data_IF_764029682361
#
_entry.id   IF_764029682361
#
_cell.length_a   1.000
_cell.length_b   1.000
_cell.length_c   1.000
_cell.angle_alpha   90.00
_cell.angle_beta   90.00
_cell.angle_gamma   90.00
#
_symmetry.space_group_name_H-M   'P 1'
#
loop_
_entity.id
_entity.type
_entity.pdbx_description
1 polymer ?
#
# COMPACT_ATOMS: atom_id res chain seq x y z
N UNK A 1 -13.10 -10.50 -1.86
CA UNK A 1 -12.14 -10.47 -3.13
C UNK A 1 -11.24 -9.69 -2.50
N UNK A 2 -9.94 -10.21 -2.25
CA UNK A 2 -8.65 -9.53 -1.46
C UNK A 2 -7.76 -8.79 -2.69
N UNK A 3 -7.39 -7.37 -2.15
CA UNK A 3 -7.04 -7.01 -3.11
C UNK A 3 -5.41 -6.77 -2.66
N UNK A 4 -4.72 -6.65 -3.51
CA UNK A 4 -2.73 -6.43 -3.54
C UNK A 4 -2.44 -4.97 -3.67
N UNK A 5 -1.60 -4.78 -2.20
CA UNK A 5 -0.73 -3.44 -2.36
C UNK A 5 0.52 -3.82 -2.90
N UNK A 6 0.26 -3.00 -3.42
CA UNK A 6 2.53 -2.89 -4.48
C UNK A 6 2.80 -1.55 -4.19
N UNK A 7 4.16 -1.97 -3.83
CA UNK A 7 5.22 -0.69 -4.17
C UNK A 7 5.02 -0.22 -5.58
N UNK A 8 4.81 1.88 -5.29
CA UNK A 8 4.29 2.23 -6.65
C UNK A 8 6.27 1.91 -7.08
N UNK A 9 6.49 1.90 -6.68
CA UNK A 9 8.25 2.27 -6.99
C UNK A 9 8.87 1.38 -8.05
N UNK A 10 8.49 0.16 -6.97
CA UNK A 10 9.01 -1.50 -7.78
C UNK A 10 8.29 -2.50 -7.45
N UNK A 11 6.82 -2.36 -8.00
CA UNK A 11 6.08 -3.17 -7.67
C UNK A 11 5.75 -4.71 -7.28
N UNK A 12 7.06 -4.62 -5.81
CA UNK A 12 7.07 -5.33 -4.87
C UNK A 12 5.89 -5.45 -4.36
N UNK A 13 5.15 -6.88 -3.50
CA UNK A 13 4.12 -6.82 -2.94
C UNK A 13 4.31 -6.32 -1.46
N UNK A 14 3.47 -5.50 -0.64
CA UNK A 14 3.70 -4.80 0.16
C UNK A 14 2.89 -5.51 1.30
N UNK A 15 1.46 -5.44 1.12
CA UNK A 15 0.49 -6.47 1.60
C UNK A 15 -0.72 -6.29 1.20
N UNK A 16 -1.53 -7.41 1.57
CA UNK A 16 -3.12 -7.68 1.31
C UNK A 16 -4.60 -6.85 2.21
N UNK A 17 -4.98 -5.37 1.47
CA UNK A 17 -6.31 -5.48 1.40
C UNK A 17 -7.79 -6.43 1.63
N UNK A 18 -7.86 -6.59 3.09
CA UNK A 18 -9.28 -7.51 2.86
C UNK A 18 -10.30 -6.71 3.02
N UNK A 19 -10.65 -5.51 4.01
CA UNK A 19 -11.28 -4.47 3.34
C UNK A 19 -10.86 -3.20 4.19
N UNK A 20 -11.27 -2.08 3.97
CA UNK A 20 -10.64 -0.89 4.67
C UNK A 20 -12.07 0.16 4.30
N UNK A 21 -12.67 1.18 5.19
CA UNK A 21 -13.37 1.76 5.17
C UNK A 21 -12.17 2.97 5.20
N UNK A 22 -12.00 3.23 5.94
CA UNK A 22 -10.34 4.31 5.70
C UNK A 22 -9.19 3.94 7.01
N UNK A 23 -7.92 3.88 6.41
CA UNK A 23 -6.74 4.00 7.11
C UNK A 23 -5.84 4.70 6.08
N UNK A 24 -4.49 4.96 7.27
CA UNK A 24 -3.89 5.47 6.57
C UNK A 24 -2.50 4.78 7.05
N UNK A 25 -1.59 4.51 6.56
CA UNK A 25 -0.59 3.91 7.21
C UNK A 25 0.97 4.03 6.17
N UNK A 26 2.45 3.87 6.86
CA UNK A 26 3.31 4.19 6.20
C UNK A 26 4.28 2.95 5.91
N UNK A 27 4.43 2.21 4.83
CA UNK A 27 5.26 1.15 4.84
C UNK A 27 6.43 1.14 4.36
N UNK A 28 7.54 0.80 4.92
CA UNK A 28 8.87 0.77 4.46
C UNK A 28 8.58 -0.60 3.48
N UNK A 29 9.30 -0.28 2.15
CA UNK A 29 9.54 -1.48 1.04
C UNK A 29 10.90 -1.98 1.23
N UNK A 30 10.51 -3.46 1.83
CA UNK A 30 11.88 -4.22 1.58
C UNK A 30 12.64 -4.48 0.82
N UNK A 31 12.46 -4.25 -0.65
CA UNK A 31 12.96 -4.30 -1.89
C UNK A 31 14.09 -3.26 -2.22
N UNK A 32 12.74 -2.13 -2.46
CA UNK A 32 13.77 -0.23 -2.91
C UNK A 32 13.78 0.21 -1.71
N UNK A 33 13.77 -0.19 -0.54
CA UNK A 33 13.64 1.11 1.21
C UNK A 33 13.38 1.91 1.15
N UNK A 34 12.41 2.71 0.37
CA UNK A 34 11.62 3.91 -0.12
C UNK A 34 10.28 3.51 1.32
N UNK A 35 10.06 4.51 1.69
CA UNK A 35 8.39 4.39 2.50
C UNK A 35 7.55 4.90 1.90
N UNK A 36 6.81 4.15 1.75
CA UNK A 36 5.42 4.22 0.93
C UNK A 36 4.22 4.55 1.82
N UNK A 37 3.63 6.17 1.62
CA UNK A 37 2.41 6.15 2.15
C UNK A 37 1.08 5.24 1.44
N UNK A 38 0.46 4.93 2.06
CA UNK A 38 -0.70 4.02 1.94
C UNK A 38 -2.27 4.48 2.43
N UNK A 39 -3.38 4.90 1.30
CA UNK A 39 -4.22 5.34 2.11
C UNK A 39 -5.16 4.65 1.65
N UNK A 40 -6.14 3.98 2.56
CA UNK A 40 -7.16 3.17 2.15
C UNK A 40 -8.18 3.72 2.26
N UNK A 41 -9.63 3.86 1.02
CA UNK A 41 -10.32 4.43 1.03
C UNK A 41 -12.01 4.01 0.39
N UNK A 42 -12.65 3.11 1.10
CA UNK A 42 -13.80 2.56 0.56
C UNK A 42 -13.53 1.32 -0.28
N UNK A 43 -12.51 0.31 0.40
CA UNK A 43 -11.86 -0.80 -0.43
C UNK A 43 -10.92 -0.42 -1.75
N UNK A 44 -10.69 1.36 -1.61
CA UNK A 44 -9.71 1.67 -2.57
C UNK A 44 -8.18 2.08 -2.09
N UNK A 45 -7.28 1.91 -3.32
CA UNK A 45 -5.95 1.49 -2.54
C UNK A 45 -5.10 2.98 -3.28
N UNK A 46 -4.67 3.86 -2.63
CA UNK A 46 -3.89 4.90 -3.16
C UNK A 46 -2.30 4.86 -2.33
N UNK A 47 -1.59 4.63 -3.00
CA UNK A 47 -0.10 4.28 -2.81
C UNK A 47 1.18 5.52 -3.42
N UNK A 48 1.63 6.33 -2.89
CA UNK A 48 2.59 7.24 -2.88
C UNK A 48 4.40 6.74 -1.90
N UNK A 49 5.08 7.08 -2.98
CA UNK A 49 6.49 7.13 -2.25
C UNK A 49 6.56 8.80 -1.70
N UNK A 50 7.29 8.64 -0.41
CA UNK A 50 7.40 9.43 0.61
C UNK A 50 9.29 9.60 0.76
#
# INVERSE_FOLDING_TARGET
MVKVVKCPVCAKRLMDMLSAKEANLQIKCPKCKKVISVSLIDNQIHGEAV
#
